data_IF_950142736183
#
_entry.id   IF_950142736183
#
_cell.length_a   1.000
_cell.length_b   1.000
_cell.length_c   1.000
_cell.angle_alpha   90.00
_cell.angle_beta   90.00
_cell.angle_gamma   90.00
#
_symmetry.space_group_name_H-M   'P 1'
#
loop_
_entity.id
_entity.type
_entity.pdbx_description
1 polymer ?
#
# COMPACT_ATOMS: atom_id res chain seq x y z
N UNK A 1 17.01 -16.50 -11.31
CA UNK A 1 15.70 -16.99 -10.45
C UNK A 1 16.06 -17.76 -9.07
N UNK A 2 16.13 -16.09 -7.78
CA UNK A 2 16.44 -16.93 -6.60
C UNK A 2 15.67 -16.13 -6.01
N UNK A 3 14.19 -16.03 -6.03
CA UNK A 3 13.48 -15.53 -5.26
C UNK A 3 12.55 -16.28 -4.71
N UNK A 4 12.95 -17.87 -4.51
CA UNK A 4 11.92 -18.49 -4.42
C UNK A 4 12.63 -19.16 -2.57
N UNK A 5 13.36 -18.38 -1.88
CA UNK A 5 13.81 -18.55 -0.66
C UNK A 5 12.71 -17.62 0.39
N UNK A 6 12.05 -17.60 -0.40
CA UNK A 6 10.84 -16.34 0.91
C UNK A 6 10.28 -17.08 2.33
N UNK A 7 10.35 -18.18 2.10
CA UNK A 7 10.03 -19.26 3.85
C UNK A 7 11.18 -19.49 4.49
N UNK A 8 12.01 -18.85 4.76
CA UNK A 8 13.58 -18.55 6.21
C UNK A 8 12.98 -17.90 6.55
N UNK A 9 11.79 -16.46 6.52
CA UNK A 9 11.33 -15.66 7.64
C UNK A 9 11.11 -16.01 9.23
N UNK A 10 10.12 -17.66 8.86
CA UNK A 10 9.77 -17.74 10.27
C UNK A 10 11.02 -18.38 10.89
N UNK A 11 11.51 -18.63 9.96
CA UNK A 11 13.27 -19.59 11.25
C UNK A 11 14.10 -18.55 11.24
N UNK A 12 14.05 -17.50 10.99
CA UNK A 12 14.99 -16.17 11.30
C UNK A 12 14.55 -15.21 12.41
N UNK A 13 12.78 -15.54 12.50
CA UNK A 13 12.13 -14.64 13.92
C UNK A 13 12.14 -15.81 14.55
N UNK A 14 12.36 -16.78 14.60
CA UNK A 14 12.53 -18.11 15.53
C UNK A 14 14.11 -18.17 16.14
N UNK A 15 15.15 -17.71 15.58
CA UNK A 15 16.50 -17.71 15.83
C UNK A 15 16.08 -16.24 16.63
N UNK A 16 16.31 -15.75 15.86
CA UNK A 16 16.35 -13.93 16.45
C UNK A 16 15.99 -13.97 17.62
N UNK A 17 14.65 -14.81 18.53
CA UNK A 17 14.16 -14.16 19.37
C UNK A 17 14.80 -15.65 20.73
N UNK A 18 15.73 -16.40 20.05
CA UNK A 18 16.38 -16.90 20.72
C UNK A 18 17.55 -16.25 21.18
N UNK A 19 18.02 -15.20 20.33
CA UNK A 19 19.01 -14.87 20.71
C UNK A 19 19.17 -13.58 22.07
N UNK A 20 20.71 -13.71 22.97
CA UNK A 20 20.10 -13.17 24.10
C UNK A 20 20.69 -11.21 23.65
N UNK A 21 20.52 -10.83 22.48
CA UNK A 21 20.66 -9.46 22.15
C UNK A 21 19.01 -9.29 22.04
N UNK A 22 18.82 -7.84 22.56
CA UNK A 22 16.77 -7.23 22.46
C UNK A 22 17.58 -6.47 21.38
N UNK A 23 16.80 -7.27 20.32
CA UNK A 23 16.54 -6.44 18.89
C UNK A 23 15.25 -5.48 19.03
N UNK A 24 15.78 -3.79 19.17
CA UNK A 24 14.83 -3.10 19.27
C UNK A 24 14.31 -2.52 17.78
N UNK A 25 12.83 -3.33 17.35
CA UNK A 25 12.29 -3.33 16.40
C UNK A 25 11.94 -2.13 16.73
N UNK A 26 11.01 -1.30 17.08
CA UNK A 26 10.53 0.24 16.90
C UNK A 26 11.79 1.62 16.59
N UNK A 27 12.72 1.43 16.74
CA UNK A 27 13.60 2.33 16.14
C UNK A 27 14.55 1.77 15.82
N UNK A 28 14.18 0.26 14.33
CA UNK A 28 14.86 0.34 13.27
C UNK A 28 14.76 0.98 12.33
N UNK A 29 15.43 1.52 11.36
CA UNK A 29 15.63 2.25 9.97
C UNK A 29 14.44 1.71 9.41
N UNK A 30 14.50 0.26 8.92
CA UNK A 30 14.30 -0.52 7.72
C UNK A 30 12.64 -0.69 8.19
N UNK A 31 12.54 -1.27 9.63
CA UNK A 31 11.34 -1.25 9.97
C UNK A 31 10.33 -0.05 9.85
N UNK A 32 10.56 1.49 10.44
CA UNK A 32 10.34 2.58 9.83
C UNK A 32 9.82 3.22 8.59
N UNK A 33 10.81 2.74 7.31
CA UNK A 33 10.90 2.40 6.19
C UNK A 33 9.58 1.22 5.68
N UNK A 34 9.50 0.12 6.50
CA UNK A 34 8.37 -0.53 5.91
C UNK A 34 7.32 -0.16 6.32
N UNK A 35 6.82 0.69 7.61
CA UNK A 35 5.92 1.40 7.88
C UNK A 35 5.35 2.79 7.06
N UNK A 36 6.25 3.05 6.29
CA UNK A 36 5.53 4.52 5.98
C UNK A 36 5.77 4.15 4.38
N UNK A 37 5.89 3.14 4.02
CA UNK A 37 5.63 2.97 2.52
C UNK A 37 4.37 1.73 2.63
N UNK A 38 4.44 1.37 3.65
CA UNK A 38 3.13 0.61 3.98
C UNK A 38 1.56 1.98 4.19
N UNK A 39 2.02 2.60 4.62
CA UNK A 39 1.12 3.87 4.93
C UNK A 39 0.32 4.48 3.38
N UNK A 40 2.22 4.32 2.77
CA UNK A 40 1.42 5.46 1.15
C UNK A 40 1.05 4.09 0.53
N UNK A 41 1.02 3.45 0.52
CA UNK A 41 0.71 2.08 0.11
C UNK A 41 -0.64 2.18 -0.31
N UNK A 42 -1.48 2.32 1.36
CA UNK A 42 -2.98 2.31 1.85
C UNK A 42 -3.22 3.46 1.54
N UNK A 43 -2.63 4.77 1.29
CA UNK A 43 -3.71 5.89 1.23
C UNK A 43 -3.66 5.72 -0.49
N UNK A 44 -2.86 4.94 -1.49
CA UNK A 44 -3.27 5.06 -2.88
C UNK A 44 -4.21 3.92 -2.89
N UNK A 45 -3.71 2.91 -2.19
CA UNK A 45 -5.24 1.98 -2.17
C UNK A 45 -6.59 2.30 -1.92
N UNK A 46 -6.67 3.36 -1.00
CA UNK A 46 -7.95 4.50 -0.44
C UNK A 46 -8.50 5.04 -1.29
N UNK A 47 -7.13 5.57 -1.80
CA UNK A 47 -8.04 6.90 -2.95
C UNK A 47 -8.48 5.74 -4.57
N UNK A 48 -7.81 5.20 -4.73
CA UNK A 48 -8.06 4.23 -5.98
C UNK A 48 -9.96 3.19 -5.59
N UNK A 49 -9.80 3.05 -4.45
CA UNK A 49 -11.46 2.77 -3.74
C UNK A 49 -12.00 3.61 -3.80
N UNK A 50 -12.15 5.14 -2.90
CA UNK A 50 -12.82 5.86 -3.27
C UNK A 50 -13.16 5.73 -4.72
N UNK A 51 -12.25 6.34 -6.12
CA UNK A 51 -12.89 6.61 -7.37
C UNK A 51 -13.61 5.66 -7.81
N UNK A 52 -13.45 4.10 -7.54
CA UNK A 52 -13.98 3.15 -7.76
C UNK A 52 -15.64 3.38 -7.38
N UNK A 53 -15.65 3.58 -6.15
CA UNK A 53 -17.24 3.60 -5.05
C UNK A 53 -17.68 4.77 -6.09
N UNK A 54 -17.15 6.08 -6.03
CA UNK A 54 -17.34 6.73 -6.80
C UNK A 54 -18.31 6.73 -8.32
N UNK A 55 -17.14 6.32 -9.19
CA UNK A 55 -17.41 6.36 -10.39
C UNK A 55 -18.76 4.66 -10.55
N UNK A 56 -18.77 3.96 -9.26
CA UNK A 56 -19.98 2.63 -9.07
C UNK A 56 -21.06 4.07 -8.81
N UNK A 57 -21.42 4.91 -8.52
CA UNK A 57 -22.50 5.74 -7.90
C UNK A 57 -23.40 6.32 -9.12
N UNK A 58 -22.28 6.09 -10.07
CA UNK A 58 -22.83 6.80 -11.54
C UNK A 58 -23.36 8.43 -11.33
N UNK A 59 -23.28 8.66 -9.99
CA UNK A 59 -24.07 10.36 -10.00
C UNK A 59 -22.90 11.43 -10.59
N UNK A 60 -21.48 10.82 -9.97
CA UNK A 60 -20.62 12.04 -10.63
C UNK A 60 -19.85 11.76 -11.88
N UNK A 61 -19.63 12.82 -13.18
CA UNK A 61 -18.49 12.77 -14.16
C UNK A 61 -17.26 12.49 -13.37
N UNK A 62 -16.51 11.75 -14.60
CA UNK A 62 -15.08 11.68 -14.48
C UNK A 62 -14.36 12.44 -14.14
N UNK A 63 -14.61 13.83 -14.61
CA UNK A 63 -13.95 15.42 -14.04
C UNK A 63 -14.03 15.67 -12.53
N UNK A 64 -15.72 15.57 -12.45
CA UNK A 64 -16.06 15.68 -10.84
C UNK A 64 -15.50 15.19 -9.90
N UNK A 65 -15.20 13.73 -10.28
CA UNK A 65 -14.41 12.71 -9.26
C UNK A 65 -12.63 13.20 -8.95
N UNK A 66 -12.08 13.98 -10.60
CA UNK A 66 -11.16 14.08 -10.09
C UNK A 66 -10.60 15.56 -9.47
N UNK A 67 -11.49 15.99 -9.34
CA UNK A 67 -11.77 17.71 -8.87
C UNK A 67 -12.15 17.49 -7.41
N UNK A 68 -13.39 16.63 -6.89
CA UNK A 68 -13.33 16.35 -5.39
C UNK A 68 -12.22 15.67 -4.53
N UNK A 69 -11.29 14.65 -5.65
CA UNK A 69 -10.47 14.15 -5.12
C UNK A 69 -8.72 14.70 -5.45
N UNK A 70 -8.83 15.73 -5.99
CA UNK A 70 -7.62 16.62 -6.08
C UNK A 70 -6.67 15.87 -6.85
N UNK A 71 -7.26 15.05 -7.81
CA UNK A 71 -6.57 13.43 -8.45
C UNK A 71 -6.69 14.24 -10.33
N UNK A 72 -5.24 13.38 -10.74
CA UNK A 72 -5.51 13.75 -12.03
C UNK A 72 -6.34 12.68 -13.07
N UNK A 73 -7.15 13.73 -14.05
CA UNK A 73 -7.57 13.00 -15.01
C UNK A 73 -7.83 11.84 -15.24
N UNK A 74 -6.33 11.54 -15.57
CA UNK A 74 -5.40 9.98 -16.33
C UNK A 74 -5.69 8.59 -15.67
N UNK A 75 -5.58 9.57 -14.20
CA UNK A 75 -6.09 8.24 -13.15
C UNK A 75 -7.26 7.75 -12.75
N UNK A 76 -8.12 8.66 -12.79
CA UNK A 76 -9.51 8.11 -13.19
C UNK A 76 -9.80 7.23 -14.38
N UNK A 77 -9.60 7.98 -15.75
CA UNK A 77 -9.32 7.34 -16.72
C UNK A 77 -8.74 5.57 -16.87
N UNK A 78 -7.84 5.67 -16.38
CA UNK A 78 -6.77 4.47 -16.17
C UNK A 78 -8.13 3.31 -15.18
N UNK A 79 -8.48 3.57 -14.03
CA UNK A 79 -9.16 3.20 -13.26
C UNK A 79 -10.89 2.43 -13.96
N UNK A 80 -11.28 3.42 -14.83
CA UNK A 80 -12.36 3.20 -15.36
C UNK A 80 -12.12 2.02 -16.40
N UNK A 81 -11.13 2.36 -17.52
CA UNK A 81 -10.89 1.16 -18.42
C UNK A 81 -10.39 -0.49 -17.33
N UNK A 82 -10.48 0.17 -16.07
CA UNK A 82 -9.92 -1.84 -15.49
C UNK A 82 -10.94 -1.99 -14.85
N UNK A 83 -12.16 -1.31 -14.99
CA UNK A 83 -13.52 -1.95 -14.93
C UNK A 83 -14.20 -2.83 -15.65
#
# INVERSE_FOLDING_TARGET
>A
MLAKLRNLQDETVKQTAIMPIVYDLETDIRYVQGMTMGEEKGKEKTLDNNIILLLQSNLLTAQQIADTLNVPLKRVEKLKKKL
#
